data_IF_777587746582
#
_entry.id   IF_777587746582
#
_cell.length_a   1.000
_cell.length_b   1.000
_cell.length_c   1.000
_cell.angle_alpha   90.00
_cell.angle_beta   90.00
_cell.angle_gamma   90.00
#
_symmetry.space_group_name_H-M   'P 1'
#
loop_
_entity.id
_entity.type
_entity.pdbx_description
1 polymer ?
#
# COMPACT_ATOMS: atom_id res chain seq x y z
N UNK A 1 11.18 20.72 -7.45
CA UNK A 1 11.21 21.19 -8.64
C UNK A 1 12.33 21.69 -8.68
N UNK A 2 13.36 22.00 -8.91
CA UNK A 2 14.81 22.95 -9.16
C UNK A 2 15.41 20.96 -9.33
N UNK A 3 15.31 20.50 -7.66
CA UNK A 3 16.25 19.09 -7.96
C UNK A 3 15.84 18.21 -8.77
N UNK A 4 14.34 17.89 -8.59
CA UNK A 4 13.88 17.17 -10.06
C UNK A 4 13.81 17.49 -11.15
N UNK A 5 14.14 18.59 -11.82
CA UNK A 5 14.55 19.10 -12.79
C UNK A 5 15.70 18.56 -13.69
N UNK A 6 16.94 18.54 -12.48
CA UNK A 6 17.88 18.08 -12.31
C UNK A 6 18.35 16.96 -12.99
N UNK A 7 17.62 15.99 -11.58
CA UNK A 7 17.59 14.54 -12.09
C UNK A 7 16.87 14.40 -13.08
N UNK A 8 15.65 14.81 -13.71
CA UNK A 8 15.22 14.09 -14.81
C UNK A 8 16.34 14.45 -15.81
N UNK A 9 17.09 15.83 -16.14
CA UNK A 9 18.25 16.46 -17.23
C UNK A 9 17.01 17.29 -17.91
N UNK A 10 16.10 17.86 -17.49
CA UNK A 10 15.01 18.61 -17.71
C UNK A 10 15.74 20.16 -17.31
N UNK A 11 15.14 21.43 -18.20
CA UNK A 11 15.01 22.57 -17.49
C UNK A 11 14.04 22.92 -16.72
N UNK A 12 13.80 23.60 -15.27
CA UNK A 12 12.85 23.70 -14.53
C UNK A 12 11.69 24.55 -15.26
N UNK A 13 11.63 25.24 -16.80
CA UNK A 13 10.29 25.85 -17.02
C UNK A 13 9.50 24.24 -17.73
N UNK A 14 10.63 24.06 -18.55
CA UNK A 14 9.72 22.57 -19.16
C UNK A 14 8.98 21.68 -18.01
N UNK A 15 9.40 21.60 -16.65
CA UNK A 15 8.92 21.03 -15.80
C UNK A 15 7.52 21.76 -15.27
N UNK A 16 8.05 23.26 -14.97
CA UNK A 16 6.77 24.20 -14.43
C UNK A 16 5.76 23.94 -15.63
N UNK A 17 5.81 23.70 -16.82
CA UNK A 17 4.68 23.61 -18.19
C UNK A 17 3.96 22.50 -17.79
N UNK A 18 4.66 20.95 -17.21
CA UNK A 18 4.03 20.02 -16.57
C UNK A 18 2.85 20.17 -15.10
N UNK A 19 3.72 20.57 -14.08
CA UNK A 19 3.43 20.73 -12.94
C UNK A 19 3.59 22.29 -12.12
N UNK A 20 2.13 23.26 -12.16
CA UNK A 20 2.58 24.45 -11.97
C UNK A 20 2.75 24.16 -10.30
N UNK A 21 2.94 23.41 -9.48
CA UNK A 21 3.01 23.01 -8.35
C UNK A 21 4.20 22.04 -7.56
N UNK A 22 4.77 21.93 -7.06
CA UNK A 22 5.37 20.75 -6.25
C UNK A 22 4.18 19.79 -5.55
N UNK A 23 3.09 20.49 -5.19
CA UNK A 23 2.16 19.40 -4.34
C UNK A 23 1.27 18.91 -6.00
N UNK A 24 0.87 19.33 -6.79
CA UNK A 24 0.84 18.72 -8.26
C UNK A 24 1.63 17.85 -9.06
N UNK A 25 3.17 17.88 -8.60
CA UNK A 25 3.64 17.14 -9.46
C UNK A 25 3.60 15.68 -8.26
N UNK A 26 3.51 16.06 -6.97
CA UNK A 26 3.46 14.72 -5.83
C UNK A 26 2.47 13.86 -5.77
N UNK A 27 1.56 14.68 -5.60
CA UNK A 27 0.03 13.76 -6.45
C UNK A 27 -0.13 13.46 -7.82
N UNK A 28 0.61 13.69 -8.62
CA UNK A 28 0.67 12.94 -9.90
C UNK A 28 1.90 11.90 -9.79
N UNK A 29 2.92 12.03 -9.25
CA UNK A 29 4.04 10.51 -8.62
C UNK A 29 3.06 9.78 -8.06
N UNK A 30 2.29 10.07 -6.98
CA UNK A 30 1.71 9.27 -6.03
C UNK A 30 0.49 8.11 -6.83
N UNK A 31 -0.07 8.95 -7.31
CA UNK A 31 -1.19 8.52 -8.91
C UNK A 31 -0.52 7.40 -9.73
N UNK A 32 0.54 7.70 -10.40
CA UNK A 32 1.54 6.60 -11.02
C UNK A 32 2.17 5.71 -10.27
N UNK A 33 2.50 5.77 -9.28
CA UNK A 33 3.25 4.65 -7.89
C UNK A 33 1.87 3.69 -7.57
N UNK A 34 0.94 4.70 -7.16
CA UNK A 34 -0.81 3.90 -7.06
C UNK A 34 -0.80 2.47 -8.25
N UNK A 35 -1.02 3.13 -9.79
CA UNK A 35 -0.80 2.45 -10.58
C UNK A 35 0.05 1.81 -10.82
N UNK A 36 1.29 1.67 -10.60
CA UNK A 36 2.18 0.25 -10.76
C UNK A 36 2.10 -0.64 -9.92
N UNK A 37 1.62 -0.51 -8.39
CA UNK A 37 1.82 -1.36 -7.26
C UNK A 37 0.20 -2.04 -8.04
N UNK A 38 -0.53 -1.82 -8.38
CA UNK A 38 -1.46 -1.97 -8.60
C UNK A 38 -1.93 -3.04 -9.80
N UNK A 39 -0.62 -2.67 -11.11
CA UNK A 39 -0.41 -3.58 -11.73
C UNK A 39 0.38 -5.02 -11.04
N UNK A 40 1.42 -4.47 -10.11
CA UNK A 40 2.14 -5.99 -9.62
C UNK A 40 1.21 -6.71 -9.28
N UNK A 41 0.19 -6.32 -8.13
CA UNK A 41 -0.75 -6.76 -7.75
C UNK A 41 -1.58 -7.58 -8.38
N UNK A 42 -1.86 -7.18 -9.77
CA UNK A 42 -2.62 -8.14 -10.76
C UNK A 42 -1.55 -8.75 -11.18
N UNK A 43 -0.72 -8.76 -11.54
CA UNK A 43 0.39 -9.51 -12.46
C UNK A 43 0.74 -11.01 -10.91
N UNK A 44 0.74 -10.34 -10.00
CA UNK A 44 0.98 -11.75 -8.29
C UNK A 44 0.07 -12.58 -8.58
N UNK A 45 -1.64 -11.98 -8.80
CA UNK A 45 -2.76 -12.46 -8.74
C UNK A 45 -3.02 -13.35 -9.72
N UNK A 46 -2.47 -13.27 -10.64
CA UNK A 46 -2.41 -13.70 -11.88
C UNK A 46 -1.78 -15.60 -12.09
N UNK A 47 -1.08 -14.91 -10.81
CA UNK A 47 0.43 -16.68 -10.78
C UNK A 47 -0.20 -17.58 -9.71
N UNK A 48 -1.40 -17.44 -8.96
CA UNK A 48 -2.21 -18.04 -7.74
C UNK A 48 -3.07 -18.86 -8.77
N UNK A 49 -3.26 -20.28 -7.94
CA UNK A 49 -4.44 -20.92 -8.35
C UNK A 49 -5.41 -20.29 -8.88
N UNK A 50 -6.87 -20.80 -9.17
CA UNK A 50 -7.91 -19.58 -10.08
C UNK A 50 -9.25 -20.42 -9.25
N UNK A 51 -10.30 -19.92 -8.83
CA UNK A 51 -10.37 -18.67 -8.06
C UNK A 51 -8.94 -18.53 -7.07
N UNK A 52 -8.18 -17.50 -6.90
CA UNK A 52 -7.11 -17.26 -5.86
C UNK A 52 -8.10 -17.27 -4.44
N UNK A 53 -7.12 -18.17 -3.68
CA UNK A 53 -8.04 -18.24 -2.00
C UNK A 53 -7.85 -16.77 -1.53
N UNK A 54 -8.74 -16.13 -1.04
CA UNK A 54 -8.78 -14.88 0.22
C UNK A 54 -7.60 -14.55 0.46
N UNK A 55 -7.07 -15.32 1.32
CA UNK A 55 -5.93 -15.17 2.33
C UNK A 55 -4.52 -14.52 1.13
N UNK A 56 -4.16 -15.50 0.02
CA UNK A 56 -3.56 -15.36 -0.48
C UNK A 56 -3.55 -14.51 -1.78
N UNK A 57 -4.85 -13.36 -1.44
CA UNK A 57 -5.40 -12.16 -2.01
C UNK A 57 -4.80 -10.91 -0.97
N UNK A 58 -5.21 -11.19 -0.09
CA UNK A 58 -4.36 -10.22 1.02
C UNK A 58 -3.25 -10.45 1.52
N UNK A 59 -2.67 -11.71 1.30
CA UNK A 59 -0.82 -11.31 1.68
C UNK A 59 -0.56 -10.91 0.09
N UNK A 60 -1.01 -10.91 -0.75
CA UNK A 60 -0.20 -10.41 -1.74
C UNK A 60 -0.61 -8.49 -2.04
N UNK A 61 -1.67 -7.82 -1.45
CA UNK A 61 -1.96 -6.98 -1.28
C UNK A 61 -0.97 -6.25 -0.06
N UNK A 62 -0.68 -6.83 0.77
CA UNK A 62 0.30 -6.63 2.06
C UNK A 62 1.70 -6.92 1.65
N UNK A 63 2.05 -7.22 0.62
CA UNK A 63 3.22 -7.84 0.90
C UNK A 63 3.93 -6.10 -0.60
N UNK A 64 3.21 -5.92 -1.53
CA UNK A 64 3.37 -4.74 -2.25
C UNK A 64 2.92 -3.55 -1.79
N UNK A 65 2.56 -3.41 -0.82
CA UNK A 65 2.71 -2.16 -0.26
C UNK A 65 3.59 -1.87 0.87
N UNK A 66 4.13 -2.93 0.91
CA UNK A 66 5.29 -2.80 1.76
C UNK A 66 6.75 -2.84 0.89
N UNK A 67 8.10 -2.13 1.45
CA UNK A 67 9.47 -2.16 1.01
C UNK A 67 10.20 -3.63 1.03
N UNK A 68 9.70 -4.62 0.38
CA UNK A 68 10.03 -5.80 0.48
C UNK A 68 10.70 -6.09 -1.05
N UNK A 69 11.07 -5.88 -1.84
CA UNK A 69 11.36 -5.65 -2.85
C UNK A 69 12.46 -4.45 -3.74
N UNK A 70 13.04 -4.48 -4.33
CA UNK A 70 14.14 -3.26 -4.67
C UNK A 70 12.95 -1.78 -5.62
N UNK A 71 11.93 -2.28 -6.41
CA UNK A 71 11.16 -1.38 -7.08
C UNK A 71 10.16 -0.88 -6.27
N UNK A 72 9.68 -1.45 -4.63
CA UNK A 72 8.55 -0.87 -3.86
C UNK A 72 9.19 -0.28 -3.20
N UNK A 73 10.81 -0.56 -3.04
CA UNK A 73 11.17 0.73 -1.79
C UNK A 73 10.82 2.19 -2.12
N UNK A 74 11.64 2.65 -3.51
CA UNK A 74 11.28 3.77 -4.06
C UNK A 74 9.90 4.44 -3.54
N UNK A 75 8.62 3.67 -4.36
CA UNK A 75 7.50 3.96 -3.57
C UNK A 75 7.21 3.88 -2.59
N UNK A 76 7.92 3.13 -1.26
CA UNK A 76 7.51 3.15 0.17
C UNK A 76 7.85 4.80 0.70
N UNK A 77 9.13 4.89 0.19
CA UNK A 77 9.60 6.02 0.63
C UNK A 77 8.79 7.63 0.25
N UNK A 78 8.52 7.36 -0.96
CA UNK A 78 7.69 8.00 -2.00
C UNK A 78 6.19 8.42 -1.02
N UNK A 79 5.85 7.36 -0.39
CA UNK A 79 4.61 7.23 0.18
C UNK A 79 4.71 8.04 1.56
N UNK A 80 5.70 7.93 2.38
CA UNK A 80 5.97 8.37 3.64
C UNK A 80 6.45 10.19 3.84
N UNK A 81 6.93 10.44 2.37
CA UNK A 81 7.39 11.82 2.10
C UNK A 81 6.05 12.45 1.86
N UNK A 82 4.89 11.83 0.97
CA UNK A 82 3.64 12.18 0.64
C UNK A 82 2.81 12.19 1.67
N UNK A 83 2.89 11.22 2.39
CA UNK A 83 1.59 11.42 3.88
C UNK A 83 2.34 12.73 4.91
N UNK A 84 3.61 12.67 5.19
CA UNK A 84 4.22 13.60 5.96
C UNK A 84 3.95 15.05 4.89
N UNK A 85 4.26 15.82 4.03
CA UNK A 85 3.52 16.53 3.11
C UNK A 85 2.14 17.17 3.26
N UNK A 86 1.30 16.06 3.18
CA UNK A 86 0.05 15.85 3.05
C UNK A 86 -0.41 16.23 4.66
N UNK A 87 0.13 15.82 5.83
CA UNK A 87 -0.05 16.23 7.13
C UNK A 87 0.25 17.94 7.25
N UNK A 88 1.14 18.97 6.22
CA UNK A 88 1.11 20.02 6.13
C UNK A 88 0.81 20.72 5.50
N UNK A 89 0.16 20.31 4.41
CA UNK A 89 -0.64 21.04 3.20
C UNK A 89 -2.27 21.01 3.05
N UNK A 90 -2.91 21.58 3.33
CA UNK A 90 -4.72 20.71 3.42
C UNK A 90 -5.30 20.52 1.46
N UNK A 91 -4.73 20.81 0.78
CA UNK A 91 -4.91 20.89 -0.31
C UNK A 91 -4.60 18.80 -0.43
N UNK A 92 -3.22 18.69 -0.45
CA UNK A 92 -2.71 17.48 -0.68
C UNK A 92 -3.42 16.84 -0.15
N UNK A 93 -3.93 16.88 1.89
CA UNK A 93 -4.31 16.07 2.57
C UNK A 93 -5.85 15.95 2.17
N UNK A 94 -6.32 16.11 1.22
CA UNK A 94 -7.74 16.16 0.44
C UNK A 94 -7.38 14.73 -0.36
N UNK A 95 -6.45 14.75 -1.37
CA UNK A 95 -6.00 13.70 -2.28
C UNK A 95 -5.77 12.39 -1.04
N UNK A 96 -5.46 12.65 -0.23
CA UNK A 96 -4.21 11.84 0.47
C UNK A 96 -5.06 11.06 1.29
N UNK A 97 -5.68 11.41 1.64
CA UNK A 97 -7.59 10.61 2.53
C UNK A 97 -8.00 9.88 1.94
N UNK A 98 -8.66 10.55 0.53
CA UNK A 98 -9.21 9.91 -0.25
C UNK A 98 -8.94 8.63 -0.85
N UNK A 99 -7.27 8.70 -0.99
CA UNK A 99 -6.67 6.98 -1.66
C UNK A 99 -6.28 5.91 -0.55
N UNK A 100 -6.43 6.89 1.03
CA UNK A 100 -6.11 6.23 1.91
C UNK A 100 -7.40 5.33 2.21
N UNK A 101 -8.94 5.83 2.07
CA UNK A 101 -9.98 5.58 1.67
C UNK A 101 -10.40 4.62 1.28
N UNK A 102 -9.80 4.55 -0.09
CA UNK A 102 -10.31 3.83 -1.14
C UNK A 102 -9.54 2.03 -0.95
N UNK A 103 -8.26 2.51 -0.61
CA UNK A 103 -7.59 1.61 -0.24
C UNK A 103 -7.80 0.35 1.10
N UNK A 104 -8.38 1.67 2.20
CA UNK A 104 -8.90 0.76 3.67
C UNK A 104 -10.06 0.30 3.15
N UNK A 105 -10.93 0.56 2.07
CA UNK A 105 -12.41 0.49 1.62
C UNK A 105 -12.25 -1.08 0.64
N UNK A 106 -11.59 -1.17 -0.58
CA UNK A 106 -10.76 -2.10 -1.08
C UNK A 106 -10.15 -3.60 0.02
N UNK A 107 -9.78 -3.67 1.32
CA UNK A 107 -9.06 -4.29 2.11
C UNK A 107 -10.25 -5.04 3.03
N UNK A 108 -11.52 -3.71 3.20
CA UNK A 108 -12.83 -4.22 3.57
C UNK A 108 -13.65 -5.21 3.04
N UNK A 109 -13.71 -4.91 1.99
CA UNK A 109 -14.31 -5.90 0.99
C UNK A 109 -13.87 -6.97 0.89
N UNK A 110 -12.38 -7.50 0.67
CA UNK A 110 -11.98 -8.78 0.95
C UNK A 110 -12.46 -9.41 2.14
N UNK A 111 -12.23 -8.47 3.06
CA UNK A 111 -12.42 -9.46 4.25
C UNK A 111 -14.10 -9.95 4.09
N UNK A 112 -14.88 -8.70 4.16
CA UNK A 112 -16.42 -8.86 3.79
C UNK A 112 -16.84 -10.33 2.75
N UNK A 113 -15.94 -10.12 1.94
CA UNK A 113 -16.05 -10.94 1.29
C UNK A 113 -15.88 -12.47 1.86
N UNK A 114 -14.70 -12.98 2.04
CA UNK A 114 -13.91 -13.73 2.58
C UNK A 114 -15.04 -14.38 3.67
N UNK A 115 -15.66 -13.31 4.41
CA UNK A 115 -16.49 -13.91 5.73
C UNK A 115 -17.70 -14.54 5.41
N UNK A 116 -17.90 -14.07 4.11
CA UNK A 116 -19.60 -14.38 3.45
C UNK A 116 -19.20 -15.55 2.51
N UNK A 117 -18.23 -16.17 2.43
CA UNK A 117 -18.00 -17.38 2.09
C UNK A 117 -17.20 -18.09 2.62
N UNK A 118 -17.41 -17.95 4.15
CA UNK A 118 -17.09 -18.99 5.24
C UNK A 118 -15.55 -18.80 5.76
N UNK A 119 -14.78 -18.24 4.84
CA UNK A 119 -13.24 -18.11 4.33
C UNK A 119 -13.02 -17.67 6.47
N UNK A 120 -13.34 -16.43 6.97
CA UNK A 120 -12.90 -15.80 8.01
C UNK A 120 -14.27 -15.89 8.83
N UNK A 121 -13.97 -16.20 10.24
CA UNK A 121 -15.37 -16.08 11.22
C UNK A 121 -15.56 -15.28 11.13
N UNK A 122 -17.74 -15.44 11.60
CA UNK A 122 -18.56 -14.31 11.80
C UNK A 122 -18.58 -14.01 12.51
N UNK A 123 -17.78 -14.22 13.75
CA UNK A 123 -17.56 -13.01 14.75
C UNK A 123 -16.69 -12.57 15.73
N UNK A 124 -15.99 -12.08 14.31
CA UNK A 124 -15.34 -10.80 14.49
C UNK A 124 -15.58 -9.92 13.61
N UNK A 125 -15.27 -8.17 13.94
CA UNK A 125 -15.78 -6.79 13.23
C UNK A 125 -15.08 -6.89 12.03
N UNK A 126 -15.30 -6.72 10.68
CA UNK A 126 -14.68 -6.79 9.39
C UNK A 126 -13.90 -5.18 9.59
N UNK A 127 -14.61 -4.41 10.28
CA UNK A 127 -13.82 -2.91 10.55
C UNK A 127 -12.63 -2.60 10.90
N UNK A 128 -12.71 -3.18 12.33
CA UNK A 128 -11.34 -3.76 12.96
C UNK A 128 -10.49 -4.76 12.38
N UNK A 129 -10.69 -6.26 11.81
CA UNK A 129 -9.92 -6.77 11.24
C UNK A 129 -9.29 -6.20 9.76
N UNK A 130 -9.89 -5.57 9.33
CA UNK A 130 -9.08 -4.28 8.41
C UNK A 130 -8.70 -3.48 8.76
N UNK A 131 -8.36 -2.52 9.93
CA UNK A 131 -7.31 -1.56 10.50
C UNK A 131 -6.76 -2.59 11.24
N UNK A 132 -6.42 -3.71 11.74
CA UNK A 132 -5.46 -4.71 11.94
C UNK A 132 -4.72 -5.25 10.88
N UNK A 133 -5.38 -5.75 10.12
CA UNK A 133 -4.27 -6.01 8.46
C UNK A 133 -3.51 -4.91 7.88
N UNK A 134 -4.29 -3.94 8.20
CA UNK A 134 -3.45 -2.87 7.15
C UNK A 134 -2.55 -1.81 8.36
N UNK A 135 -2.46 -2.23 9.88
CA UNK A 135 -1.73 -1.76 10.77
C UNK A 135 -0.16 -2.39 10.31
N UNK A 136 -0.64 -4.13 9.82
CA UNK A 136 0.73 -4.83 9.15
C UNK A 136 1.98 -3.54 8.08
N UNK A 137 1.31 -2.91 7.69
CA UNK A 137 2.00 -2.22 6.79
C UNK A 137 3.07 -1.09 7.54
N UNK A 138 2.69 -0.91 8.67
CA UNK A 138 3.96 -0.42 9.50
C UNK A 138 5.03 -0.89 9.70
N UNK A 139 5.39 -2.08 9.83
CA UNK A 139 6.69 -2.33 9.51
C UNK A 139 7.64 -1.76 8.57
N UNK A 140 7.01 -0.78 7.59
CA UNK A 140 7.20 -0.11 6.44
C UNK A 140 8.79 0.70 7.02
N UNK A 141 8.38 1.58 8.27
CA UNK A 141 9.83 2.01 8.85
C UNK A 141 11.02 1.37 9.36
N UNK A 142 10.54 0.00 9.58
CA UNK A 142 11.61 -1.09 10.09
C UNK A 142 11.84 -1.79 9.34
N UNK A 143 11.39 -2.07 8.13
CA UNK A 143 12.41 -2.59 6.75
C UNK A 143 13.32 -1.61 6.05
N UNK A 144 13.00 -0.30 5.86
CA UNK A 144 13.43 1.10 5.40
C UNK A 144 14.66 1.04 6.43
N UNK A 145 14.97 1.29 7.74
CA UNK A 145 15.55 1.46 8.55
C UNK A 145 16.54 0.07 9.04
N UNK A 146 16.03 -0.79 8.32
CA UNK A 146 17.30 -2.21 8.63
C UNK A 146 16.62 -2.65 9.99
N UNK A 147 15.91 -2.34 10.83
CA UNK A 147 15.68 -2.55 12.13
C UNK A 147 15.41 -4.32 12.14
N UNK A 148 14.33 -5.03 11.18
CA UNK A 148 14.13 -6.18 10.82
C UNK A 148 14.66 -6.17 9.82
N UNK A 149 14.67 -7.45 8.86
CA UNK A 149 14.74 -8.16 7.88
C UNK A 149 13.68 -8.63 7.02
N UNK A 150 13.12 -8.32 5.92
CA UNK A 150 11.78 -9.04 5.23
C UNK A 150 11.48 -10.53 5.40
N UNK A 151 12.40 -11.29 5.68
CA UNK A 151 11.76 -12.81 6.38
C UNK A 151 10.44 -12.49 7.43
N UNK A 152 11.25 -11.60 8.65
CA UNK A 152 10.18 -11.10 9.91
C UNK A 152 8.84 -10.79 9.65
N UNK A 153 9.20 -9.73 8.77
CA UNK A 153 7.76 -8.71 8.40
C UNK A 153 7.08 -10.38 7.56
N UNK A 154 7.78 -10.63 6.79
CA UNK A 154 6.83 -11.68 5.61
C UNK A 154 5.80 -13.02 6.81
N UNK A 155 6.83 -13.16 8.18
CA UNK A 155 6.42 -14.23 9.08
C UNK A 155 5.40 -13.52 10.25
N UNK A 156 5.26 -12.11 10.50
CA UNK A 156 4.67 -11.68 10.91
C UNK A 156 2.96 -11.45 10.21
N UNK A 157 3.12 -10.98 8.71
CA UNK A 157 2.22 -11.13 8.03
C UNK A 157 1.12 -12.54 7.69
N UNK A 158 2.07 -13.73 7.49
CA UNK A 158 1.56 -15.26 7.59
C UNK A 158 1.56 -15.54 8.88
N UNK A 159 1.70 -14.65 9.86
CA UNK A 159 0.77 -15.50 11.22
C UNK A 159 -0.19 -14.65 11.57
N UNK A 160 -0.63 -13.51 11.20
CA UNK A 160 -1.33 -12.82 11.27
C UNK A 160 -2.28 -13.23 10.60
N UNK A 161 -2.40 -13.28 9.10
CA UNK A 161 -3.40 -14.43 8.06
C UNK A 161 -3.63 -15.54 8.28
N UNK A 162 -2.66 -16.52 9.20
CA UNK A 162 -3.70 -17.68 9.41
C UNK A 162 -4.40 -17.33 10.81
N UNK A 163 -4.04 -16.11 11.66
CA UNK A 163 -5.00 -16.26 12.88
C UNK A 163 -6.46 -15.70 12.06
N UNK A 164 -6.05 -14.70 11.39
CA UNK A 164 -7.66 -14.43 10.72
C UNK A 164 -8.43 -15.65 10.18
N UNK A 165 -8.11 -16.17 8.84
CA UNK A 165 -8.53 -17.81 8.47
C UNK A 165 -8.44 -18.54 9.21
N UNK A 166 -7.82 -18.72 10.46
CA UNK A 166 -7.86 -19.81 11.42
C UNK A 166 -8.82 -20.22 12.09
N UNK A 167 -9.29 -21.44 12.46
CA UNK A 167 -10.50 -21.92 13.46
C UNK A 167 -10.53 -20.70 14.83
N UNK A 168 -11.61 -20.83 14.92
CA UNK A 168 -11.78 -20.13 15.98
C UNK A 168 -11.12 -20.73 17.46
N UNK A 169 -10.05 -20.19 18.24
CA UNK A 169 -9.40 -20.43 19.65
C UNK A 169 -10.17 -20.55 20.29
#
# INVERSE_FOLDING_TARGET
>A
MREVAREAKVSLGQLQHYFSSRAEMLAFAMEFASNQTSRRIARRLTSLDQPPHPRDVLRVVLTEMLPLQPDSRATSRMNAAYVLEAMHDPSLRHQVSLGLRDGRAMVESLIREAMSQGHIRNDCDPVIETDLVLALTGLAPLLELNVIEPPAAWAAIDRHLDRLFGPAS
#
